data_IF_742036742815
#
_entry.id   IF_742036742815
#
_cell.length_a   1.000
_cell.length_b   1.000
_cell.length_c   1.000
_cell.angle_alpha   90.00
_cell.angle_beta   90.00
_cell.angle_gamma   90.00
#
_symmetry.space_group_name_H-M   'P 1'
#
loop_
_entity.id
_entity.type
_entity.pdbx_description
1 polymer ?
#
# COMPACT_ATOMS: atom_id res chain seq x y z
N UNK A 1 -6.39 -3.47 24.12
CA UNK A 1 -5.28 -4.31 24.28
C UNK A 1 -4.34 -3.78 24.21
N UNK A 2 -3.48 -3.19 25.46
CA UNK A 2 -2.29 -2.40 25.41
C UNK A 2 -1.08 -2.43 24.46
N UNK A 3 -1.70 -1.22 23.40
CA UNK A 3 -0.44 -1.28 22.37
C UNK A 3 1.05 -0.65 22.84
N UNK A 4 1.45 -1.82 23.53
CA UNK A 4 2.99 -1.26 24.06
C UNK A 4 3.79 -2.02 22.88
N UNK A 5 4.65 -1.23 22.86
CA UNK A 5 5.79 -1.82 21.82
C UNK A 5 6.42 -2.58 22.15
N UNK A 6 6.31 -3.82 21.40
CA UNK A 6 7.58 -5.43 21.39
C UNK A 6 8.67 -4.82 21.50
N UNK A 7 9.75 -5.30 22.23
CA UNK A 7 10.71 -5.35 21.79
C UNK A 7 11.17 -6.88 20.70
N UNK A 8 11.79 -6.05 19.68
CA UNK A 8 12.06 -6.69 18.57
C UNK A 8 12.67 -8.17 19.10
N UNK A 9 12.62 -9.48 18.85
CA UNK A 9 13.73 -10.23 19.01
C UNK A 9 15.08 -9.98 18.22
N UNK A 10 16.35 -10.48 18.74
CA UNK A 10 17.07 -10.40 17.43
C UNK A 10 16.91 -11.00 16.40
N UNK A 11 17.40 -10.20 15.44
CA UNK A 11 17.09 -11.29 14.07
C UNK A 11 16.87 -12.29 14.39
N UNK A 12 15.67 -13.05 13.81
CA UNK A 12 15.53 -14.91 14.35
C UNK A 12 17.41 -15.26 13.59
N UNK A 13 17.63 -16.39 14.68
CA UNK A 13 18.87 -16.77 14.38
C UNK A 13 19.46 -17.83 13.60
N UNK A 14 18.33 -17.40 12.26
CA UNK A 14 18.32 -18.40 11.06
C UNK A 14 19.40 -17.70 9.85
N UNK A 15 19.86 -18.59 9.43
CA UNK A 15 20.85 -18.85 8.40
C UNK A 15 20.28 -17.65 6.93
N UNK A 16 21.10 -16.12 6.86
CA UNK A 16 20.97 -15.50 5.73
C UNK A 16 22.23 -15.67 4.41
N UNK A 17 21.36 -16.44 3.48
CA UNK A 17 21.73 -17.38 2.26
C UNK A 17 21.65 -16.07 1.17
N UNK A 18 22.97 -16.09 0.36
CA UNK A 18 22.82 -15.35 -0.81
C UNK A 18 22.53 -16.76 -1.67
N UNK A 19 21.50 -16.07 -2.84
CA UNK A 19 20.87 -16.89 -3.54
C UNK A 19 21.28 -16.69 -4.90
N UNK A 20 22.39 -17.16 -5.38
CA UNK A 20 23.03 -16.57 -6.68
C UNK A 20 23.57 -17.81 -8.01
N UNK A 21 22.84 -18.94 -7.59
CA UNK A 21 23.23 -20.11 -7.79
C UNK A 21 21.73 -21.25 -8.66
N UNK A 22 21.08 -21.70 -9.65
CA UNK A 22 20.18 -22.39 -9.36
C UNK A 22 19.68 -23.72 -8.71
N UNK A 23 20.91 -23.84 -7.98
CA UNK A 23 20.94 -25.12 -7.01
C UNK A 23 20.25 -24.34 -5.78
N UNK A 24 21.12 -23.73 -5.16
CA UNK A 24 20.76 -22.50 -3.49
C UNK A 24 19.27 -21.89 -3.99
N UNK A 25 18.54 -21.86 -5.55
CA UNK A 25 17.40 -21.58 -5.53
C UNK A 25 16.45 -22.32 -5.34
N UNK A 26 16.74 -23.77 -6.29
CA UNK A 26 15.85 -24.60 -5.72
C UNK A 26 15.36 -25.07 -4.08
N UNK A 27 16.90 -25.21 -3.77
CA UNK A 27 16.40 -25.27 -2.03
C UNK A 27 15.97 -24.03 -1.54
N UNK A 28 16.00 -22.67 -1.91
CA UNK A 28 15.37 -21.63 -1.15
C UNK A 28 13.46 -21.96 -1.48
N UNK A 29 13.23 -22.20 -2.83
CA UNK A 29 12.05 -22.29 -3.28
C UNK A 29 11.39 -23.57 -2.76
N UNK A 30 12.30 -24.86 -2.49
CA UNK A 30 11.00 -25.95 -1.38
C UNK A 30 10.91 -25.27 0.03
N UNK A 31 12.01 -24.57 0.64
CA UNK A 31 11.59 -23.63 2.24
C UNK A 31 10.31 -22.57 2.11
N UNK A 32 9.85 -22.09 0.92
CA UNK A 32 9.52 -21.21 0.83
C UNK A 32 7.93 -21.91 0.51
N UNK A 33 8.05 -23.17 -0.43
CA UNK A 33 6.68 -23.26 -0.35
C UNK A 33 5.85 -23.66 0.58
N UNK A 34 6.69 -24.36 1.46
CA UNK A 34 6.59 -24.82 3.01
C UNK A 34 6.02 -23.69 3.81
N UNK A 35 6.40 -22.80 4.18
CA UNK A 35 6.19 -21.42 5.04
C UNK A 35 5.28 -20.86 4.67
N UNK A 36 5.06 -21.01 6.07
CA UNK A 36 3.86 -20.07 6.58
C UNK A 36 3.34 -19.33 6.81
N UNK A 37 4.55 -18.28 6.44
CA UNK A 37 4.30 -16.96 6.23
C UNK A 37 5.71 -16.46 5.60
N UNK A 38 5.59 -15.48 4.73
CA UNK A 38 6.74 -14.93 4.10
C UNK A 38 6.94 -13.47 3.54
N UNK A 39 7.56 -12.68 4.15
CA UNK A 39 7.79 -11.54 3.50
C UNK A 39 8.95 -11.10 2.65
N UNK A 40 8.63 -10.09 1.86
CA UNK A 40 9.40 -9.43 0.57
C UNK A 40 9.94 -7.98 0.59
N UNK A 41 10.95 -7.69 0.05
CA UNK A 41 11.71 -6.68 -0.41
C UNK A 41 12.30 -6.96 -1.86
N UNK A 42 12.39 -5.27 -2.75
CA UNK A 42 12.85 -5.54 -3.47
C UNK A 42 13.52 -4.54 -3.60
N UNK A 43 14.77 -4.42 -3.84
CA UNK A 43 15.51 -3.49 -4.84
C UNK A 43 15.72 -3.51 -5.84
N UNK A 44 15.87 -1.97 -6.85
CA UNK A 44 15.80 -1.83 -8.43
C UNK A 44 16.72 -0.97 -8.36
N UNK A 45 17.19 -1.56 -9.76
CA UNK A 45 17.69 -0.72 -9.97
C UNK A 45 17.86 -0.69 -12.35
N UNK A 46 18.30 1.16 -12.61
CA UNK A 46 18.02 0.89 -13.96
C UNK A 46 19.37 0.67 -14.55
N UNK A 47 19.88 -0.20 -15.45
CA UNK A 47 20.95 -0.80 -15.79
C UNK A 47 21.33 0.15 -17.22
N UNK A 48 22.48 0.30 -17.29
CA UNK A 48 23.08 1.72 -18.22
C UNK A 48 22.64 1.37 -19.50
N UNK A 49 22.06 2.18 -20.46
CA UNK A 49 21.35 1.92 -21.57
C UNK A 49 20.06 1.16 -21.44
N UNK A 50 19.88 0.55 -20.67
CA UNK A 50 18.16 -0.10 -20.52
C UNK A 50 17.58 0.99 -20.43
N UNK A 51 15.69 0.77 -21.34
CA UNK A 51 15.01 1.31 -21.08
C UNK A 51 14.37 1.40 -19.53
N UNK A 52 14.48 0.08 -19.46
CA UNK A 52 13.73 -0.40 -18.08
C UNK A 52 14.31 -0.40 -17.03
N UNK A 53 13.62 -0.32 -15.61
CA UNK A 53 14.30 -0.41 -13.93
C UNK A 53 14.23 -1.94 -14.11
N UNK A 54 15.19 -2.73 -13.44
CA UNK A 54 14.74 -4.30 -13.31
C UNK A 54 15.31 -4.60 -11.43
N UNK A 55 14.23 -5.54 -11.47
CA UNK A 55 14.73 -6.03 -10.07
C UNK A 55 16.37 -6.32 -9.80
N UNK A 56 16.93 -6.31 -8.69
CA UNK A 56 18.33 -6.26 -8.93
C UNK A 56 18.89 -6.66 -7.77
N UNK A 57 17.71 -6.88 -6.95
CA UNK A 57 18.29 -7.92 -5.43
C UNK A 57 16.40 -8.19 -4.80
N UNK A 58 15.85 -9.47 -4.86
CA UNK A 58 15.13 -9.70 -3.91
C UNK A 58 15.59 -10.09 -2.91
N UNK A 59 14.83 -9.75 -1.82
CA UNK A 59 14.80 -10.17 0.04
C UNK A 59 13.33 -11.18 0.33
N UNK A 60 13.93 -12.15 0.78
CA UNK A 60 12.62 -12.77 0.99
C UNK A 60 13.05 -13.34 2.75
N UNK A 61 12.09 -12.99 3.65
CA UNK A 61 12.25 -13.68 4.90
C UNK A 61 10.57 -14.72 5.01
N UNK A 62 11.29 -15.45 5.58
CA UNK A 62 10.13 -16.35 6.32
C UNK A 62 11.25 -16.68 7.65
N UNK A 63 10.06 -17.95 8.79
CA UNK A 63 10.24 -17.94 10.24
C UNK A 63 11.94 -19.06 10.13
N UNK A 64 12.53 -18.37 10.48
CA UNK A 64 13.80 -19.24 10.55
C UNK A 64 14.78 -18.80 9.35
N UNK A 65 14.78 -18.10 8.56
CA UNK A 65 15.34 -18.10 7.03
C UNK A 65 15.08 -16.55 6.32
N UNK A 66 16.44 -16.55 5.74
CA UNK A 66 16.37 -14.95 5.01
C UNK A 66 17.04 -15.67 3.61
N UNK A 67 16.20 -15.14 2.61
CA UNK A 67 17.48 -15.10 1.38
C UNK A 67 17.62 -13.84 0.55
N UNK A 68 18.50 -13.55 0.23
CA UNK A 68 18.77 -12.43 -1.05
C UNK A 68 19.36 -13.16 -2.27
N UNK A 69 18.09 -13.25 -3.42
CA UNK A 69 18.25 -13.52 -4.48
C UNK A 69 18.49 -12.68 -5.46
N UNK A 70 19.64 -13.17 -6.37
CA UNK A 70 20.38 -12.13 -7.12
C UNK A 70 19.81 -12.56 -8.33
N UNK A 71 18.37 -12.01 -8.96
CA UNK A 71 18.21 -12.30 -10.56
C UNK A 71 19.34 -12.06 -11.68
N UNK A 72 20.28 -11.29 -11.01
CA UNK A 72 21.12 -10.77 -12.53
C UNK A 72 22.54 -12.37 -12.46
N UNK A 73 22.44 -12.25 -11.59
CA UNK A 73 23.59 -13.65 -11.36
C UNK A 73 22.80 -15.00 -12.02
N UNK A 74 21.74 -15.17 -10.94
CA UNK A 74 20.86 -16.40 -11.93
C UNK A 74 20.16 -15.91 -13.67
N UNK A 75 20.53 -14.69 -13.81
CA UNK A 75 20.43 -14.72 -15.81
C UNK A 75 18.91 -14.58 -15.78
N UNK A 76 18.08 -14.01 -14.90
CA UNK A 76 16.51 -14.36 -15.14
C UNK A 76 15.93 -15.38 -15.07
N UNK A 77 16.91 -16.70 -14.58
CA UNK A 77 16.33 -18.04 -14.37
C UNK A 77 15.73 -18.24 -12.87
N UNK A 78 14.53 -17.63 -12.56
CA UNK A 78 13.74 -17.75 -11.62
C UNK A 78 12.71 -18.51 -11.57
N UNK A 79 12.16 -19.16 -12.52
CA UNK A 79 10.86 -20.27 -12.43
C UNK A 79 10.24 -21.15 -10.75
N UNK A 80 11.93 -21.81 -10.59
CA UNK A 80 11.62 -22.07 -9.25
C UNK A 80 10.79 -21.46 -7.98
N UNK A 81 11.31 -20.19 -8.12
CA UNK A 81 11.35 -19.46 -7.22
C UNK A 81 9.53 -18.72 -7.41
N UNK A 82 9.19 -18.83 -8.72
CA UNK A 82 7.50 -17.97 -9.53
C UNK A 82 6.80 -19.57 -9.24
N UNK A 83 7.59 -20.41 -9.01
CA UNK A 83 6.49 -21.80 -8.94
C UNK A 83 6.21 -21.77 -6.97
N UNK A 84 7.28 -21.92 -6.27
CA UNK A 84 7.63 -21.62 -4.82
C UNK A 84 6.09 -20.32 -4.20
N UNK A 85 6.54 -19.50 -5.03
CA UNK A 85 5.40 -18.21 -4.64
C UNK A 85 3.62 -18.81 -4.94
N UNK A 86 3.21 -19.73 -5.91
CA UNK A 86 2.18 -19.98 -6.03
C UNK A 86 1.57 -21.09 -5.07
N UNK A 87 2.41 -21.52 -5.06
CA UNK A 87 1.93 -22.76 -3.66
C UNK A 87 1.74 -21.72 -1.97
N UNK A 88 2.84 -20.58 -2.01
CA UNK A 88 3.04 -19.97 -0.27
C UNK A 88 2.20 -18.94 -0.42
N UNK A 89 1.42 -19.09 1.08
CA UNK A 89 0.43 -18.17 1.57
C UNK A 89 0.53 -17.03 1.16
N UNK A 90 -0.02 -15.66 1.09
CA UNK A 90 -0.21 -14.56 0.67
C UNK A 90 1.67 -13.90 1.55
N UNK A 91 1.72 -13.32 0.35
CA UNK A 91 3.48 -11.92 0.69
C UNK A 91 3.10 -10.87 1.26
N UNK A 92 3.77 -10.82 2.03
CA UNK A 92 3.43 -9.58 2.82
C UNK A 92 4.35 -8.77 2.62
N UNK A 93 4.49 -6.97 1.81
CA UNK A 93 4.99 -6.72 1.10
C UNK A 93 4.46 -5.57 2.40
N UNK A 94 5.88 -4.31 2.00
CA UNK A 94 5.50 -2.80 2.39
C UNK A 94 5.59 -1.83 1.21
N UNK A 95 4.16 -1.14 0.98
CA UNK A 95 4.10 -0.41 -0.33
C UNK A 95 4.45 -1.20 -1.70
N UNK A 96 3.45 -2.03 -1.58
CA UNK A 96 3.61 -3.52 -2.46
C UNK A 96 3.63 -3.00 -4.00
N UNK A 97 2.90 -1.62 -4.49
CA UNK A 97 2.80 -2.02 -5.97
C UNK A 97 4.29 -1.29 -6.93
N UNK A 98 5.25 -0.96 -6.40
CA UNK A 98 6.46 -0.97 -7.10
C UNK A 98 6.86 -2.59 -7.34
N UNK A 99 6.92 -2.79 -5.86
CA UNK A 99 7.97 -4.14 -6.58
C UNK A 99 6.83 -5.56 -6.80
N UNK A 100 5.83 -5.13 -6.56
CA UNK A 100 4.94 -6.58 -7.55
C UNK A 100 5.60 -5.92 -8.96
N UNK A 101 5.32 -5.13 -9.79
CA UNK A 101 5.74 -4.38 -10.39
C UNK A 101 7.26 -5.16 -11.17
N UNK A 102 8.20 -5.00 -10.58
CA UNK A 102 9.56 -5.46 -10.59
C UNK A 102 9.54 -6.94 -11.01
N UNK A 103 8.69 -7.70 -9.47
CA UNK A 103 8.57 -8.90 -9.87
C UNK A 103 8.50 -9.93 -10.94
N UNK A 104 7.05 -9.11 -11.27
CA UNK A 104 6.28 -9.68 -12.71
C UNK A 104 7.28 -9.20 -13.90
N UNK A 105 8.07 -8.14 -14.07
CA UNK A 105 8.93 -8.27 -15.07
C UNK A 105 10.17 -9.26 -14.82
N UNK A 106 10.61 -9.87 -13.76
CA UNK A 106 11.42 -10.46 -13.74
C UNK A 106 10.85 -11.93 -13.99
N UNK A 107 9.32 -12.19 -14.58
CA UNK A 107 8.90 -13.16 -14.53
C UNK A 107 8.18 -14.02 -12.89
N UNK A 108 8.13 -13.11 -12.24
CA UNK A 108 7.37 -13.66 -10.90
C UNK A 108 6.66 -13.23 -10.57
N UNK A 109 5.23 -13.87 -10.47
CA UNK A 109 3.95 -13.66 -10.47
C UNK A 109 3.52 -14.13 -8.93
N UNK A 110 3.31 -12.74 -7.73
CA UNK A 110 2.46 -13.28 -6.55
C UNK A 110 0.78 -13.35 -6.50
N UNK A 111 0.41 -14.71 -6.17
CA UNK A 111 -1.03 -15.22 -6.27
C UNK A 111 -1.71 -14.28 -5.48
N UNK A 112 -1.25 -13.73 -4.24
CA UNK A 112 -1.87 -12.86 -3.11
C UNK A 112 -0.79 -12.20 -2.32
N UNK A 113 -0.83 -11.23 -2.31
CA UNK A 113 -0.13 -10.32 -1.38
C UNK A 113 -0.84 -9.04 -0.63
N UNK A 114 -0.58 -9.47 0.56
CA UNK A 114 -0.79 -8.15 1.75
C UNK A 114 0.24 -7.13 1.97
N UNK A 115 -0.33 -6.06 1.94
CA UNK A 115 0.51 -4.46 1.33
C UNK A 115 0.08 -3.92 3.04
N UNK A 116 1.27 -3.94 3.73
CA UNK A 116 1.26 -3.65 5.30
C UNK A 116 1.55 -1.60 5.11
N UNK A 117 1.79 -1.44 3.79
CA UNK A 117 1.38 0.35 4.02
C UNK A 117 -0.31 0.59 4.50
N UNK A 118 -1.06 -0.31 3.73
CA UNK A 118 -2.20 -0.53 3.77
C UNK A 118 -3.24 -0.44 4.87
N UNK A 119 -2.61 -1.45 5.47
CA UNK A 119 -2.98 -1.94 6.82
C UNK A 119 -2.89 -0.99 7.65
N UNK A 120 -1.08 -0.49 8.10
CA UNK A 120 -0.82 0.91 8.84
C UNK A 120 -1.54 2.43 8.24
N UNK A 121 -2.26 2.51 7.04
CA UNK A 121 -3.20 3.43 6.64
C UNK A 121 -4.37 3.72 7.67
N UNK A 122 -5.33 2.86 6.85
CA UNK A 122 -6.25 2.13 7.46
C UNK A 122 -6.19 2.48 9.24
N UNK A 123 -5.08 1.57 9.92
CA UNK A 123 -4.95 1.92 11.59
C UNK A 123 -4.54 3.05 12.03
N UNK A 124 -4.04 3.64 11.41
CA UNK A 124 -3.19 4.90 11.83
C UNK A 124 -3.12 5.90 11.17
N UNK A 125 -4.08 6.29 10.38
CA UNK A 125 -3.89 7.22 8.98
C UNK A 125 -2.96 7.67 8.42
N UNK A 126 -2.73 8.56 7.17
CA UNK A 126 -1.86 8.70 6.18
C UNK A 126 -0.56 9.11 6.72
N UNK A 127 -0.75 9.37 7.66
CA UNK A 127 0.80 10.47 8.62
C UNK A 127 1.58 9.24 8.47
N UNK A 128 1.37 8.10 8.74
CA UNK A 128 2.24 6.83 9.11
C UNK A 128 2.44 6.22 7.93
N UNK A 129 3.46 6.98 6.91
CA UNK A 129 4.08 6.47 5.22
C UNK A 129 5.26 5.70 4.71
N UNK A 130 6.09 5.16 6.38
CA UNK A 130 6.83 4.44 5.93
C UNK A 130 6.91 3.18 6.80
N UNK A 131 7.99 2.16 6.31
CA UNK A 131 8.23 1.03 7.00
C UNK A 131 8.98 1.43 8.18
N UNK A 132 9.55 2.41 8.25
CA UNK A 132 10.48 2.98 9.75
C UNK A 132 9.93 3.32 10.75
N UNK A 133 8.51 4.22 10.34
CA UNK A 133 7.51 4.69 11.21
C UNK A 133 7.08 3.83 11.45
N UNK A 134 6.13 2.61 11.12
CA UNK A 134 5.33 1.30 11.74
C UNK A 134 6.39 0.84 12.37
N UNK A 135 7.71 0.21 12.30
CA UNK A 135 9.00 -0.41 13.02
C UNK A 135 9.24 0.82 14.07
N UNK A 136 9.12 1.87 13.95
CA UNK A 136 9.37 2.44 15.21
C UNK A 136 8.26 2.36 16.25
N UNK A 137 6.71 2.48 16.36
CA UNK A 137 6.23 2.31 16.42
C UNK A 137 5.72 1.53 17.01
N UNK A 138 5.69 -0.03 16.98
CA UNK A 138 5.69 -1.39 17.10
C UNK A 138 6.70 -1.61 18.17
N UNK A 139 7.83 -1.50 17.66
CA UNK A 139 8.98 -2.24 17.76
C UNK A 139 10.33 -1.34 18.58
N UNK A 140 10.41 0.44 18.39
CA UNK A 140 11.13 1.34 18.80
C UNK A 140 12.32 1.19 18.34
N UNK A 141 12.41 0.34 16.73
CA UNK A 141 13.52 -0.02 16.29
C UNK A 141 13.86 1.17 14.83
N UNK A 142 15.00 1.48 15.07
CA UNK A 142 15.46 2.71 14.22
C UNK A 142 15.70 1.50 13.09
N UNK A 143 14.97 2.38 11.82
CA UNK A 143 15.83 1.44 10.49
C UNK A 143 16.57 2.54 9.76
N UNK A 144 17.79 1.65 9.43
CA UNK A 144 18.95 2.73 9.05
C UNK A 144 18.39 2.82 7.75
N UNK A 145 19.06 4.17 6.78
CA UNK A 145 18.53 4.55 5.39
C UNK A 145 19.93 4.37 4.33
N UNK A 146 21.09 3.98 5.19
CA UNK A 146 22.11 3.89 4.15
C UNK A 146 22.15 3.35 2.94
N UNK A 147 21.21 2.22 3.04
CA UNK A 147 20.91 1.30 1.74
C UNK A 147 20.46 1.86 0.38
N UNK A 148 19.00 3.09 0.77
CA UNK A 148 18.39 3.66 -0.50
C UNK A 148 18.61 3.72 -1.45
N UNK A 149 19.90 4.88 -1.55
CA UNK A 149 20.32 5.04 -2.74
C UNK A 149 21.91 4.47 -3.16
N UNK A 150 21.89 3.62 -2.77
CA UNK A 150 23.11 2.49 -3.29
C UNK A 150 22.91 2.08 -4.23
N UNK A 151 24.12 1.72 -5.18
CA UNK A 151 23.97 1.22 -6.19
C UNK A 151 24.10 -0.53 -6.09
N UNK A 152 22.72 -0.87 -6.45
CA UNK A 152 22.44 -1.86 -6.19
C UNK A 152 23.15 -3.25 -7.48
N UNK A 153 23.20 -2.38 -8.70
CA UNK A 153 23.34 -3.10 -9.80
C UNK A 153 24.99 -3.73 -9.35
N UNK A 154 25.63 -3.26 -8.70
CA UNK A 154 26.91 -3.73 -8.62
C UNK A 154 27.29 -4.94 -8.12
N UNK A 155 28.13 -5.50 -8.65
CA UNK A 155 28.71 -7.22 -8.34
C UNK A 155 29.89 -7.12 -7.95
N UNK A 156 30.21 -7.77 -6.68
CA UNK A 156 29.52 -8.29 -5.57
C UNK A 156 28.78 -7.33 -4.97
N UNK A 157 27.90 -7.62 -4.12
CA UNK A 157 27.09 -6.43 -3.39
C UNK A 157 27.98 -6.47 -2.07
N UNK A 158 28.62 -5.47 -1.71
CA UNK A 158 29.20 -5.15 -0.32
C UNK A 158 28.01 -5.70 0.57
N UNK A 159 28.88 -6.46 1.64
CA UNK A 159 28.77 -7.03 3.13
C UNK A 159 27.60 -6.07 3.40
N UNK A 160 27.69 -4.74 4.04
CA UNK A 160 26.51 -3.93 4.22
C UNK A 160 25.42 -3.79 3.89
N UNK A 161 25.16 -3.86 2.50
CA UNK A 161 24.25 -3.82 1.97
C UNK A 161 23.34 -4.73 2.04
N UNK A 162 24.19 -6.19 2.17
CA UNK A 162 23.68 -7.47 2.06
C UNK A 162 22.62 -7.60 3.52
N UNK A 163 23.30 -6.86 4.37
CA UNK A 163 22.70 -6.97 5.74
C UNK A 163 21.59 -5.96 5.45
N UNK A 164 21.76 -4.56 5.04
CA UNK A 164 20.43 -3.47 5.06
C UNK A 164 19.84 -4.66 4.11
N UNK A 165 19.75 -5.34 2.97
CA UNK A 165 18.75 -5.77 1.95
C UNK A 165 17.81 -6.86 3.26
N UNK A 166 18.91 -7.74 3.68
CA UNK A 166 18.14 -8.81 4.74
C UNK A 166 17.27 -8.23 5.88
N UNK A 167 17.57 -7.11 5.98
CA UNK A 167 17.10 -6.70 7.74
C UNK A 167 15.69 -6.13 7.47
N UNK A 168 15.32 -4.96 5.93
CA UNK A 168 14.02 -4.65 5.34
C UNK A 168 13.04 -5.84 4.87
N UNK A 169 13.61 -7.00 4.81
CA UNK A 169 12.66 -8.33 4.52
C UNK A 169 12.26 -8.96 6.20
N UNK A 170 13.23 -9.14 6.74
CA UNK A 170 12.97 -9.48 8.32
C UNK A 170 12.10 -8.94 9.13
N UNK A 171 12.52 -7.85 9.06
CA UNK A 171 11.35 -6.34 9.57
C UNK A 171 10.30 -6.43 9.06
N UNK A 172 9.86 -6.38 8.07
CA UNK A 172 8.84 -6.71 7.14
C UNK A 172 7.94 -8.33 7.67
N UNK A 173 8.32 -9.26 7.90
CA UNK A 173 7.83 -10.22 8.25
C UNK A 173 7.70 -10.04 9.73
N UNK A 174 8.42 -9.20 10.72
CA UNK A 174 8.10 -9.12 12.36
C UNK A 174 6.79 -8.16 11.85
N UNK A 175 6.72 -7.41 11.42
CA UNK A 175 5.78 -6.29 11.33
C UNK A 175 4.15 -7.03 10.53
N UNK A 176 3.96 -7.97 9.81
CA UNK A 176 2.75 -8.58 9.52
C UNK A 176 2.67 -9.87 10.52
N UNK A 177 3.47 -10.61 11.67
CA UNK A 177 3.53 -11.04 12.48
C UNK A 177 2.52 -9.97 13.48
N UNK A 178 2.71 -8.86 13.68
CA UNK A 178 2.61 -7.74 14.40
C UNK A 178 1.21 -7.38 14.29
N UNK A 179 0.95 -7.41 12.80
CA UNK A 179 -0.06 -6.51 12.71
C UNK A 179 -1.03 -7.73 12.34
N UNK A 180 -0.87 -9.13 11.92
CA UNK A 180 -2.03 -9.91 12.05
C UNK A 180 -2.55 -10.63 13.63
N UNK A 181 -1.71 -10.34 14.71
CA UNK A 181 -2.39 -10.15 15.79
C UNK A 181 -3.19 -8.88 16.40
N UNK A 182 -2.57 -7.61 15.87
CA UNK A 182 -3.25 -6.60 16.25
C UNK A 182 -4.77 -5.94 15.06
N UNK A 183 -4.59 -6.17 14.30
CA UNK A 183 -5.71 -6.15 12.74
C UNK A 183 -5.62 -7.31 12.06
N UNK A 184 -6.33 -8.47 12.15
CA UNK A 184 -6.45 -9.33 11.69
C UNK A 184 -7.26 -9.25 10.39
N UNK A 185 -8.84 -8.49 10.76
CA UNK A 185 -9.37 -8.36 9.54
C UNK A 185 -8.80 -6.88 8.73
N UNK A 186 -7.97 -6.15 9.46
CA UNK A 186 -7.51 -5.71 7.97
C UNK A 186 -6.14 -5.66 6.91
N UNK A 187 -5.24 -6.92 7.67
CA UNK A 187 -4.71 -7.86 6.95
C UNK A 187 -5.44 -8.41 5.70
N UNK A 188 -6.76 -8.80 6.11
CA UNK A 188 -7.45 -9.77 4.97
C UNK A 188 -8.28 -8.62 4.34
N UNK A 189 -8.62 -7.75 4.81
CA UNK A 189 -8.89 -6.63 4.24
C UNK A 189 -8.23 -5.75 3.21
N UNK A 190 -6.51 -6.03 3.08
CA UNK A 190 -5.41 -5.69 2.18
C UNK A 190 -4.52 -6.69 1.77
N UNK A 191 -5.25 -7.93 1.51
CA UNK A 191 -4.61 -8.65 1.00
C UNK A 191 -5.20 -8.74 -0.42
N UNK A 192 -4.51 -8.86 -1.33
CA UNK A 192 -5.24 -8.58 -2.79
C UNK A 192 -4.95 -9.83 -3.80
N UNK A 193 -5.47 -10.12 -4.74
CA UNK A 193 -5.42 -10.87 -5.87
C UNK A 193 -3.97 -10.26 -6.66
N UNK A 194 -2.96 -10.65 -6.67
CA UNK A 194 -1.89 -10.25 -7.88
C UNK A 194 -0.87 -8.62 -7.51
N UNK A 195 -1.14 -8.86 -5.74
CA UNK A 195 -1.03 -7.60 -5.41
C UNK A 195 -1.50 -6.32 -5.82
N UNK A 196 -2.74 -6.09 -5.98
CA UNK A 196 -3.94 -5.32 -6.94
C UNK A 196 -5.17 -5.44 -6.31
N UNK A 197 -5.32 -3.81 -5.63
CA UNK A 197 -6.75 -3.72 -5.60
C UNK A 197 -7.68 -4.28 -6.85
N UNK A 198 -8.75 -4.69 -6.23
CA UNK A 198 -9.91 -4.68 -7.81
C UNK A 198 -10.04 -3.44 -7.86
N UNK A 199 -10.52 -2.99 -9.27
CA UNK A 199 -10.97 -1.89 -9.55
C UNK A 199 -12.02 -2.26 -10.59
N UNK A 200 -13.34 -1.83 -10.10
CA UNK A 200 -14.56 -2.27 -11.35
C UNK A 200 -14.47 -2.05 -12.40
N UNK A 201 -15.00 -2.88 -13.14
CA UNK A 201 -14.75 -2.89 -14.89
C UNK A 201 -15.70 -1.62 -15.34
N UNK A 202 -17.09 -1.80 -14.41
CA UNK A 202 -18.10 -1.09 -14.97
C UNK A 202 -17.85 0.35 -14.54
N UNK A 203 -16.98 0.70 -14.12
CA UNK A 203 -17.12 1.96 -13.86
C UNK A 203 -16.23 2.89 -15.08
N UNK A 204 -16.91 4.10 -14.92
CA UNK A 204 -16.17 4.88 -16.19
C UNK A 204 -14.92 5.12 -16.36
N UNK A 205 -14.22 5.57 -17.07
CA UNK A 205 -12.76 5.52 -17.61
C UNK A 205 -12.24 6.06 -16.62
N UNK A 206 -12.37 7.51 -16.56
CA UNK A 206 -11.92 8.84 -15.66
C UNK A 206 -11.57 8.07 -13.93
N UNK A 207 -12.87 7.62 -13.84
CA UNK A 207 -13.10 6.74 -12.12
C UNK A 207 -12.21 5.61 -11.89
N UNK A 208 -11.96 4.89 -13.11
CA UNK A 208 -10.80 3.93 -12.87
C UNK A 208 -9.64 4.26 -12.87
N UNK A 209 -8.87 5.22 -13.62
CA UNK A 209 -7.93 6.33 -13.16
C UNK A 209 -8.08 6.72 -12.32
N UNK A 210 -8.80 7.10 -11.42
CA UNK A 210 -8.40 7.67 -10.23
C UNK A 210 -7.87 6.92 -9.12
N UNK A 211 -9.05 5.57 -9.29
CA UNK A 211 -8.87 4.32 -8.55
C UNK A 211 -7.25 3.61 -9.04
N UNK A 212 -7.25 3.65 -9.90
CA UNK A 212 -5.62 3.16 -10.50
C UNK A 212 -4.51 3.72 -9.45
N UNK A 213 -4.88 5.23 -9.32
CA UNK A 213 -4.05 6.09 -8.64
C UNK A 213 -3.10 7.00 -9.76
N UNK A 214 -3.89 7.58 -10.69
CA UNK A 214 -3.15 8.70 -11.36
C UNK A 214 -3.78 9.70 -10.52
N UNK A 215 -2.22 10.64 -10.77
CA UNK A 215 -2.35 11.96 -10.00
C UNK A 215 -3.12 13.41 -10.99
N UNK A 216 -3.11 13.29 -12.02
CA UNK A 216 -4.17 14.10 -12.07
C UNK A 216 -5.53 14.24 -11.77
N UNK A 217 -6.04 15.46 -11.48
CA UNK A 217 -7.15 15.69 -10.92
C UNK A 217 -8.34 15.13 -11.45
N UNK A 218 -9.36 14.94 -11.07
CA UNK A 218 -10.47 14.27 -11.09
C UNK A 218 -11.52 14.79 -12.30
N UNK A 219 -11.21 16.37 -12.85
CA UNK A 219 -11.64 16.85 -13.36
C UNK A 219 -11.51 16.77 -14.39
N UNK A 220 -9.95 16.66 -14.79
CA UNK A 220 -8.91 16.67 -15.70
C UNK A 220 -9.30 14.97 -16.25
N UNK A 221 -9.11 14.19 -15.43
CA UNK A 221 -9.72 12.71 -15.86
C UNK A 221 -10.93 12.89 -17.01
N UNK A 222 -11.83 13.43 -15.94
CA UNK A 222 -13.19 13.34 -17.06
C UNK A 222 -13.60 14.20 -17.96
N UNK A 223 -13.03 15.08 -18.17
CA UNK A 223 -12.63 16.28 -19.28
C UNK A 223 -11.74 14.90 -20.62
N UNK A 224 -10.68 14.48 -19.91
CA UNK A 224 -10.36 13.58 -20.85
C UNK A 224 -10.92 12.78 -21.47
N UNK A 225 -11.99 11.97 -20.97
CA UNK A 225 -12.64 11.23 -21.38
C UNK A 225 -13.87 11.63 -22.04
N UNK A 226 -14.16 13.05 -22.43
CA UNK A 226 -14.88 13.66 -23.28
C UNK A 226 -16.10 14.19 -22.46
N UNK A 227 -16.00 14.28 -21.16
CA UNK A 227 -17.40 15.06 -20.43
C UNK A 227 -17.02 16.35 -20.21
N UNK A 228 -17.88 17.25 -20.90
CA UNK A 228 -17.76 19.21 -20.68
C UNK A 228 -18.06 19.40 -19.16
N UNK A 229 -16.82 19.99 -18.61
CA UNK A 229 -16.81 20.25 -17.44
C UNK A 229 -17.74 21.36 -17.06
N UNK A 230 -17.81 22.17 -17.79
CA UNK A 230 -18.62 23.32 -18.44
C UNK A 230 -19.84 23.49 -18.61
N UNK A 231 -20.84 22.73 -19.15
CA UNK A 231 -22.53 22.29 -19.17
C UNK A 231 -23.15 21.68 -17.64
N UNK A 232 -23.98 22.02 -17.67
CA UNK A 232 -24.97 21.86 -16.50
C UNK A 232 -25.44 20.01 -16.85
N UNK A 233 -25.54 19.64 -17.88
CA UNK A 233 -25.30 18.33 -18.87
C UNK A 233 -24.56 17.45 -18.31
N UNK A 234 -23.30 17.88 -17.72
CA UNK A 234 -21.97 16.79 -17.62
C UNK A 234 -22.41 16.17 -16.01
N UNK A 235 -23.25 17.27 -15.44
CA UNK A 235 -23.16 16.80 -13.70
C UNK A 235 -23.86 15.48 -13.01
N UNK A 236 -24.74 15.10 -13.72
CA UNK A 236 -25.70 13.98 -14.02
C UNK A 236 -24.77 12.69 -14.27
N UNK A 237 -23.96 12.46 -15.11
CA UNK A 237 -23.43 11.41 -15.50
C UNK A 237 -22.20 10.90 -14.32
N UNK A 238 -21.85 12.43 -13.59
CA UNK A 238 -20.37 12.45 -12.90
C UNK A 238 -20.87 11.72 -11.34
N UNK A 239 -22.42 12.49 -10.90
CA UNK A 239 -22.91 11.69 -10.12
C UNK A 239 -22.93 10.82 -9.82
N UNK A 240 -23.78 10.15 -11.19
CA UNK A 240 -24.15 8.54 -11.08
C UNK A 240 -22.80 7.62 -11.29
N UNK A 241 -21.40 7.80 -11.69
CA UNK A 241 -20.52 7.32 -11.52
C UNK A 241 -19.51 7.31 -10.67
N UNK A 242 -19.70 8.67 -9.24
CA UNK A 242 -18.97 8.52 -8.37
C UNK A 242 -20.30 7.74 -7.62
N UNK A 243 -21.93 7.71 -7.58
CA UNK A 243 -22.60 7.13 -6.66
C UNK A 243 -21.91 5.52 -6.88
N UNK A 244 -22.10 5.21 -8.47
CA UNK A 244 -21.48 3.41 -8.94
C UNK A 244 -20.18 3.21 -8.32
N UNK A 245 -19.13 3.80 -8.08
CA UNK A 245 -17.70 4.33 -7.93
C UNK A 245 -18.00 3.45 -5.65
N UNK A 246 -19.06 4.58 -5.36
CA UNK A 246 -18.94 4.11 -3.98
C UNK A 246 -19.77 2.90 -3.41
N UNK A 247 -20.97 2.63 -4.43
CA UNK A 247 -21.40 1.76 -4.18
C UNK A 247 -20.39 0.10 -4.38
N UNK A 248 -19.77 -0.04 -5.01
CA UNK A 248 -19.05 -1.07 -6.29
C UNK A 248 -17.41 -0.96 -4.94
N UNK A 249 -16.93 -0.17 -4.59
CA UNK A 249 -15.16 -0.18 -3.85
C UNK A 249 -15.57 -0.34 -2.75
N UNK A 250 -14.95 -1.60 -2.24
CA UNK A 250 -15.19 -2.00 -0.63
C UNK A 250 -13.75 -1.53 -0.22
N UNK A 251 -12.64 -1.17 -0.98
CA UNK A 251 -11.47 -0.87 -0.40
C UNK A 251 -11.05 0.92 0.14
N UNK A 252 -11.12 0.64 1.61
CA UNK A 252 -10.63 1.88 2.24
C UNK A 252 -10.13 2.91 1.30
N UNK A 253 -9.12 2.36 1.17
CA UNK A 253 -8.02 4.04 0.48
C UNK A 253 -8.50 4.53 -1.34
N UNK A 254 -9.36 3.01 -1.54
CA UNK A 254 -9.90 3.27 -2.99
C UNK A 254 -11.16 4.24 -2.65
N UNK A 255 -12.11 4.36 -1.74
CA UNK A 255 -13.01 4.66 -1.43
C UNK A 255 -12.37 6.36 -0.63
N UNK A 256 -11.35 6.52 -0.27
CA UNK A 256 -10.87 7.55 0.38
C UNK A 256 -10.69 8.27 -1.63
N UNK A 257 -10.56 7.73 -2.28
CA UNK A 257 -9.78 8.37 -3.77
C UNK A 257 -10.92 9.23 -4.56
N UNK A 258 -12.50 8.22 -4.02
CA UNK A 258 -13.69 8.74 -4.51
C UNK A 258 -14.37 9.73 -4.04
N UNK A 259 -13.54 9.67 -2.55
CA UNK A 259 -14.59 11.23 -1.79
C UNK A 259 -13.37 12.50 -2.24
N UNK A 260 -12.48 12.26 -2.41
CA UNK A 260 -11.38 12.90 -3.00
C UNK A 260 -12.41 13.90 -4.29
N UNK A 261 -11.98 13.01 -5.24
CA UNK A 261 -12.53 12.96 -6.87
C UNK A 261 -14.30 13.64 -6.66
N UNK A 262 -14.85 13.63 -5.86
CA UNK A 262 -16.46 13.96 -5.18
C UNK A 262 -16.03 15.65 -4.96
N UNK A 263 -15.22 15.86 -4.41
CA UNK A 263 -14.69 17.09 -3.83
C UNK A 263 -13.92 17.81 -5.06
N UNK A 264 -13.21 17.48 -5.54
CA UNK A 264 -12.71 17.79 -6.80
C UNK A 264 -13.66 18.70 -7.81
N UNK A 265 -14.12 17.51 -7.87
CA UNK A 265 -16.05 17.78 -9.35
C UNK A 265 -17.01 19.05 -8.58
N UNK A 266 -16.90 18.92 -7.38
CA UNK A 266 -18.17 19.92 -6.08
C UNK A 266 -19.60 19.26 -6.39
N UNK A 267 -19.47 17.70 -6.63
CA UNK A 267 -20.32 17.27 -6.34
C UNK A 267 -21.40 17.40 -4.78
N UNK A 268 -21.13 18.27 -4.56
CA UNK A 268 -22.71 18.34 -3.15
C UNK A 268 -23.62 17.82 -2.87
N UNK A 269 -24.41 17.49 -4.22
CA UNK A 269 -25.55 16.17 -3.83
C UNK A 269 -24.89 15.12 -3.29
N UNK A 270 -23.44 15.00 -3.68
CA UNK A 270 -22.52 13.72 -2.77
C UNK A 270 -22.51 13.74 -1.22
N UNK A 271 -22.46 14.61 -0.93
CA UNK A 271 -22.04 14.95 0.79
C UNK A 271 -22.98 14.00 1.41
N UNK A 272 -24.09 13.19 2.02
CA UNK A 272 -24.89 12.51 2.62
C UNK A 272 -23.83 11.23 2.25
N UNK A 273 -23.78 11.12 1.22
CA UNK A 273 -22.94 9.65 0.88
C UNK A 273 -21.58 9.52 1.32
N UNK A 274 -20.77 11.10 1.48
CA UNK A 274 -19.61 10.96 1.57
C UNK A 274 -19.82 10.86 3.00
N UNK A 275 -20.17 11.68 3.77
CA UNK A 275 -20.25 11.44 5.43
C UNK A 275 -20.72 10.26 6.04
N UNK A 276 -21.59 9.32 5.42
CA UNK A 276 -21.01 8.13 5.72
C UNK A 276 -19.52 7.58 5.66
N UNK A 277 -18.81 7.92 5.12
CA UNK A 277 -17.05 7.82 5.54
C UNK A 277 -16.70 7.64 6.90
N UNK A 278 -17.64 8.75 7.69
CA UNK A 278 -16.90 9.67 8.94
C UNK A 278 -17.09 8.39 10.43
N UNK A 279 -17.57 7.55 10.00
CA UNK A 279 -18.08 6.37 11.13
C UNK A 279 -17.35 5.19 10.47
N UNK A 280 -16.48 4.94 8.95
CA UNK A 280 -15.85 3.68 8.66
C UNK A 280 -14.82 2.82 9.66
N UNK A 281 -14.15 1.78 9.80
CA UNK A 281 -13.62 1.17 10.64
C UNK A 281 -12.22 1.67 10.41
N UNK A 282 -12.17 2.28 9.28
CA UNK A 282 -10.60 2.94 8.50
C UNK A 282 -10.62 3.97 8.43
N UNK A 283 -9.25 4.43 9.74
CA UNK A 283 -9.04 6.10 9.56
C UNK A 283 -8.59 6.64 8.18
N UNK A 284 -7.91 5.89 7.03
CA UNK A 284 -8.08 6.67 6.04
C UNK A 284 -9.17 7.13 5.40
N UNK A 285 -10.20 5.88 5.24
CA UNK A 285 -11.58 6.84 5.17
C UNK A 285 -11.85 7.88 5.79
N UNK A 286 -12.30 7.70 7.06
CA UNK A 286 -12.66 8.22 7.98
C UNK A 286 -12.23 10.25 7.93
N UNK A 287 -10.89 10.28 7.53
CA UNK A 287 -9.90 10.99 7.22
C UNK A 287 -9.92 11.88 5.97
N UNK A 288 -10.42 11.08 5.18
CA UNK A 288 -10.66 11.60 3.97
C UNK A 288 -12.19 12.32 3.18
N UNK A 289 -13.56 11.23 3.93
CA UNK A 289 -14.27 11.92 3.91
C UNK A 289 -14.76 13.21 5.29
N UNK A 290 -14.06 13.76 5.87
CA UNK A 290 -14.01 14.51 6.79
C UNK A 290 -13.17 15.89 5.68
N UNK A 291 -12.24 15.52 4.97
CA UNK A 291 -11.88 16.41 4.15
C UNK A 291 -12.46 16.58 2.79
N UNK A 292 -13.30 15.89 2.43
CA UNK A 292 -14.43 16.24 1.55
C UNK A 292 -15.57 16.75 1.59
N UNK A 293 -15.87 16.53 2.84
CA UNK A 293 -16.63 16.98 3.14
C UNK A 293 -16.93 18.94 3.59
N UNK A 294 -15.81 18.97 4.12
CA UNK A 294 -15.02 20.78 3.86
C UNK A 294 -14.77 21.27 3.23
N UNK A 295 -14.28 20.39 1.73
CA UNK A 295 -14.06 21.12 0.82
C UNK A 295 -15.35 21.30 0.00
N UNK A 296 -16.46 20.35 -0.13
CA UNK A 296 -17.68 20.94 -0.48
C UNK A 296 -18.38 21.89 0.55
N UNK A 297 -18.24 22.22 1.00
CA UNK A 297 -18.56 23.21 1.93
C UNK A 297 -20.12 22.90 2.56
N UNK A 298 -20.31 21.44 3.28
CA UNK A 298 -20.92 20.63 3.63
C UNK A 298 -21.96 20.72 5.15
N UNK A 299 -22.32 22.13 5.01
CA UNK A 299 -22.71 22.96 6.66
C UNK A 299 -23.64 21.81 7.28
N UNK A 300 -24.56 21.11 6.87
CA UNK A 300 -25.46 20.28 7.40
C UNK A 300 -24.44 18.98 8.40
N UNK A 301 -23.53 18.63 8.13
CA UNK A 301 -22.71 17.99 8.74
C UNK A 301 -21.59 18.22 9.71
N UNK A 302 -21.90 19.95 10.18
CA UNK A 302 -20.83 20.51 10.84
C UNK A 302 -20.89 19.43 12.13
N UNK A 303 -22.14 19.05 12.64
CA UNK A 303 -21.86 18.49 14.27
C UNK A 303 -21.34 17.11 13.84
N UNK A 304 -21.24 16.11 12.65
CA UNK A 304 -20.72 15.18 12.55
C UNK A 304 -18.94 15.27 12.37
N UNK A 305 -18.79 16.23 12.17
CA UNK A 305 -17.12 16.92 11.87
C UNK A 305 -16.71 17.66 13.17
N UNK A 306 -17.95 18.02 13.81
CA UNK A 306 -16.95 18.24 15.54
C UNK A 306 -17.22 17.00 16.75
N UNK A 307 -17.87 15.97 16.16
CA UNK A 307 -17.75 14.80 16.94
C UNK A 307 -16.38 14.14 16.21
N UNK A 308 -15.90 13.98 14.93
CA UNK A 308 -14.68 13.80 14.74
C UNK A 308 -13.52 14.11 15.34
N UNK A 309 -13.82 15.52 15.73
CA UNK A 309 -12.31 15.71 16.33
C UNK A 309 -11.78 15.08 17.45
N UNK A 310 -12.78 14.13 18.23
CA UNK A 310 -12.50 13.23 19.34
C UNK A 310 -11.69 12.02 18.86
N UNK A 311 -11.63 11.93 17.37
CA UNK A 311 -11.27 10.55 17.26
C UNK A 311 -9.67 10.21 17.25
N UNK A 312 -9.59 8.75 18.20
CA UNK A 312 -8.65 8.27 18.50
C UNK A 312 -7.64 8.65 17.49
N UNK A 313 -7.67 8.67 15.79
CA UNK A 313 -6.60 9.29 15.13
C UNK A 313 -5.92 9.99 14.43
N UNK A 314 -5.30 10.95 15.09
CA UNK A 314 -4.71 12.16 15.23
C UNK A 314 -5.35 12.67 13.77
N UNK A 315 -4.79 12.11 12.41
CA UNK A 315 -4.98 12.36 11.24
C UNK A 315 -6.78 12.26 11.12
N UNK A 316 -7.65 12.09 11.58
CA UNK A 316 -8.78 11.84 11.51
C UNK A 316 -9.20 13.45 12.02
N UNK A 317 -8.44 13.67 13.67
CA UNK A 317 -9.19 14.86 14.21
C UNK A 317 -8.62 16.25 13.57
N UNK A 318 -7.33 15.93 12.89
CA UNK A 318 -6.89 17.10 11.71
C UNK A 318 -7.42 17.63 10.56
N UNK A 319 -8.17 16.94 9.99
CA UNK A 319 -8.91 16.56 9.03
C UNK A 319 -10.42 17.42 9.12
N UNK A 320 -10.64 16.95 10.45
CA UNK A 320 -12.21 17.65 10.97
C UNK A 320 -12.53 19.06 11.33
N UNK A 321 -10.40 18.91 12.15
CA UNK A 321 -10.86 20.33 12.61
C UNK A 321 -10.63 21.36 11.39
N UNK A 322 -9.88 20.82 10.52
CA UNK A 322 -9.66 21.99 8.83
C UNK A 322 -10.99 21.97 8.12
N UNK A 323 -11.97 20.72 7.92
CA UNK A 323 -13.11 20.95 7.45
C UNK A 323 -14.29 21.95 8.32
N UNK A 324 -14.10 22.04 9.47
CA UNK A 324 -14.57 22.86 10.09
C UNK A 324 -14.23 24.25 10.44
N UNK A 325 -12.86 24.29 10.15
CA UNK A 325 -12.50 25.65 9.38
C UNK A 325 -13.43 26.18 8.39
N UNK A 326 -13.06 25.27 7.41
CA UNK A 326 -13.04 25.92 5.87
C UNK A 326 -15.34 26.05 5.98
N UNK A 327 -16.14 25.48 6.67
CA UNK A 327 -17.08 25.52 7.10
C UNK A 327 -17.50 27.44 7.13
N UNK A 328 -16.43 27.74 8.21
CA UNK A 328 -16.66 29.58 8.47
C UNK A 328 -16.00 30.28 8.03
N UNK A 329 -15.07 30.14 6.91
CA UNK A 329 -14.49 30.87 5.91
C UNK A 329 -15.51 31.09 4.84
N UNK A 330 -15.81 32.73 4.87
CA UNK A 330 -16.98 33.07 3.73
C UNK A 330 -16.62 32.66 2.07
#
# INVERSE_FOLDING_TARGET
>A
MTNAPQLLPDPPAGERVVVDTPAALSQAADVITGAERVALDVEAGKPRGAAATVAALIQIAAPGHTWLVDPLRLAGRLGDLDAAFRAAPPVALFDAAGDVRWLEAAGIRLPAVTDLLQVTRSAYGESDKSLRESLRRHFRVALDKSGQQADWLARPIPGPLRHYAARDAELTLALADRYSELFPALMDLHTYPDGRAPIPEDLPAWLRRVLGGERAPAYELAAADGLPLDEDESIPPLIDGANRALDLVSVPWQRARVYRAIANLELAELAPRVATGLTSSCAVERAAAARALGELRAEDYAGALDAALGDPVPDVARAADRALEALQEE
#
